data_IF_939396419540
#
_entry.id   IF_939396419540
#
_cell.length_a   1.000
_cell.length_b   1.000
_cell.length_c   1.000
_cell.angle_alpha   90.00
_cell.angle_beta   90.00
_cell.angle_gamma   90.00
#
_symmetry.space_group_name_H-M   'P 1'
#
loop_
_entity.id
_entity.type
_entity.pdbx_description
1 polymer ?
#
# COMPACT_ATOMS: atom_id res chain seq x y z
N UNK A 1 -36.41 -15.36 -9.14
CA UNK A 1 -35.59 -15.09 -8.23
C UNK A 1 -34.01 -14.80 -8.58
N UNK A 2 -33.77 -13.77 -7.97
CA UNK A 2 -32.05 -13.75 -8.62
C UNK A 2 -31.23 -14.01 -7.65
N UNK A 3 -30.20 -14.64 -7.76
CA UNK A 3 -29.20 -15.40 -6.93
C UNK A 3 -27.68 -14.21 -7.25
N UNK A 4 -27.75 -13.87 -5.51
CA UNK A 4 -26.00 -12.96 -5.67
C UNK A 4 -25.25 -13.33 -4.78
N UNK A 5 -24.13 -13.15 -4.82
CA UNK A 5 -22.99 -13.48 -3.93
C UNK A 5 -22.42 -11.88 -3.10
N UNK A 6 -22.42 -11.76 -1.88
CA UNK A 6 -22.25 -10.76 -1.23
C UNK A 6 -20.98 -10.65 -0.36
N UNK A 7 -20.26 -9.42 0.02
CA UNK A 7 -19.06 -9.87 0.67
C UNK A 7 -19.42 -9.17 2.16
N UNK A 8 -19.38 -9.86 2.92
CA UNK A 8 -19.73 -10.21 4.28
C UNK A 8 -18.31 -10.22 5.16
N UNK A 9 -18.06 -9.50 6.40
CA UNK A 9 -16.92 -9.56 6.68
C UNK A 9 -15.61 -9.78 5.61
N UNK A 10 -14.87 -11.64 6.15
CA UNK A 10 -13.96 -11.43 5.58
C UNK A 10 -13.91 -12.92 4.82
N UNK A 11 -15.97 -12.78 4.13
CA UNK A 11 -16.24 -14.14 3.87
C UNK A 11 -16.91 -13.73 2.57
N UNK A 12 -17.95 -14.59 2.15
CA UNK A 12 -19.34 -13.57 1.06
C UNK A 12 -20.19 -14.83 1.57
N UNK A 13 -21.66 -14.58 1.24
CA UNK A 13 -23.34 -14.86 1.60
C UNK A 13 -23.91 -15.07 0.52
N UNK A 14 -24.15 -15.75 0.06
CA UNK A 14 -25.38 -16.42 -1.21
C UNK A 14 -26.46 -16.00 -0.79
N UNK A 15 -27.18 -14.74 -1.21
CA UNK A 15 -28.52 -14.54 -1.47
C UNK A 15 -29.27 -14.65 -2.23
N UNK A 16 -31.18 -15.07 -1.78
CA UNK A 16 -32.13 -14.80 -3.48
C UNK A 16 -32.58 -14.26 -2.98
N UNK A 17 -32.73 -13.05 -4.22
CA UNK A 17 -33.54 -11.71 -4.32
C UNK A 17 -34.62 -12.31 -5.08
N UNK A 18 -35.76 -11.21 -5.14
CA UNK A 18 -36.81 -10.78 -6.16
C UNK A 18 -36.43 -10.42 -7.21
N UNK A 19 -37.44 -10.82 -8.63
CA UNK A 19 -36.93 -10.19 -9.88
C UNK A 19 -36.06 -9.00 -10.18
N UNK A 20 -37.49 -8.50 -9.43
CA UNK A 20 -37.46 -6.79 -9.46
C UNK A 20 -36.02 -6.33 -8.79
N UNK A 21 -35.23 -6.55 -8.74
CA UNK A 21 -33.80 -5.95 -7.59
C UNK A 21 -33.08 -6.06 -8.61
N UNK A 22 -32.39 -4.61 -8.58
CA UNK A 22 -31.72 -3.84 -9.36
C UNK A 22 -30.58 -4.11 -8.55
N UNK A 23 -29.20 -5.00 -8.96
CA UNK A 23 -27.66 -4.74 -8.40
C UNK A 23 -26.96 -3.60 -8.83
N UNK A 24 -26.40 -2.88 -8.14
CA UNK A 24 -25.46 -1.30 -8.31
C UNK A 24 -24.04 -1.83 -7.78
N UNK A 25 -23.23 -2.55 -8.34
CA UNK A 25 -21.77 -2.47 -7.95
C UNK A 25 -21.83 -3.92 -6.99
N UNK A 26 -20.44 -3.95 -7.73
CA UNK A 26 -19.40 -5.35 -6.37
C UNK A 26 -19.76 -6.93 -6.17
N UNK A 27 -20.69 -7.21 -5.69
CA UNK A 27 -21.68 -8.19 -5.72
C UNK A 27 -21.21 -9.64 -6.84
N UNK A 28 -21.44 -8.94 -7.56
CA UNK A 28 -21.35 -10.30 -8.93
C UNK A 28 -19.73 -9.94 -9.74
N UNK A 29 -19.39 -9.35 -9.11
CA UNK A 29 -17.84 -8.60 -10.00
C UNK A 29 -18.58 -7.51 -10.72
N UNK A 30 -19.77 -7.28 -11.20
CA UNK A 30 -20.14 -6.26 -12.51
C UNK A 30 -19.37 -4.57 -11.73
N UNK A 31 -18.83 -4.42 -10.60
CA UNK A 31 -18.36 -2.77 -11.08
C UNK A 31 -18.14 -2.66 -12.54
N UNK A 32 -18.90 -2.03 -12.76
CA UNK A 32 -19.32 -1.99 -14.68
C UNK A 32 -18.27 -1.53 -15.42
N UNK A 33 -17.14 -1.14 -14.71
CA UNK A 33 -15.78 -0.83 -14.98
C UNK A 33 -14.70 -1.63 -15.92
N UNK A 34 -14.07 -1.98 -16.39
CA UNK A 34 -13.33 -3.07 -16.93
C UNK A 34 -12.05 -3.55 -15.58
N UNK A 35 -12.41 -4.44 -15.10
CA UNK A 35 -11.72 -5.30 -14.25
C UNK A 35 -9.84 -5.23 -15.04
N UNK A 36 -9.18 -4.77 -14.38
CA UNK A 36 -8.51 -4.56 -14.80
C UNK A 36 -7.06 -6.50 -14.71
N UNK A 37 -6.15 -6.88 -15.82
CA UNK A 37 -6.19 -8.01 -15.60
C UNK A 37 -4.95 -8.01 -14.40
N UNK A 38 -4.62 -8.71 -13.62
CA UNK A 38 -3.50 -8.60 -12.66
C UNK A 38 -2.60 -8.54 -13.35
N UNK A 39 -0.67 -8.14 -12.85
CA UNK A 39 0.04 -8.17 -13.11
C UNK A 39 0.90 -9.29 -12.63
N UNK A 40 1.58 -10.11 -13.51
CA UNK A 40 2.21 -11.55 -12.99
C UNK A 40 2.98 -11.36 -11.85
N UNK A 41 3.51 -10.20 -11.97
CA UNK A 41 5.28 -9.43 -11.23
C UNK A 41 4.81 -8.01 -10.64
N UNK A 42 4.64 -8.11 -9.61
CA UNK A 42 3.99 -6.70 -9.01
C UNK A 42 5.29 -5.75 -8.62
N UNK A 43 6.47 -6.87 -8.18
CA UNK A 43 7.56 -6.10 -7.84
C UNK A 43 8.09 -5.66 -9.19
N UNK A 44 8.51 -6.08 -10.31
CA UNK A 44 9.04 -5.82 -10.98
C UNK A 44 8.23 -4.38 -12.09
N UNK A 45 7.18 -4.39 -11.80
CA UNK A 45 6.39 -3.50 -12.20
C UNK A 45 6.57 -1.82 -11.78
N UNK A 46 6.28 -2.31 -9.92
CA UNK A 46 7.21 -1.39 -9.29
C UNK A 46 7.94 -0.75 -9.50
N UNK A 47 9.27 -1.60 -9.40
CA UNK A 47 9.98 -1.04 -9.45
C UNK A 47 10.47 0.09 -11.28
N UNK A 48 9.64 -1.05 -12.53
CA UNK A 48 9.47 -0.21 -13.44
C UNK A 48 9.14 1.36 -13.41
N UNK A 49 8.16 1.10 -12.66
CA UNK A 49 7.35 2.57 -12.42
C UNK A 49 8.12 3.91 -11.40
N UNK A 50 8.84 3.53 -10.91
CA UNK A 50 9.95 4.55 -10.39
C UNK A 50 10.96 4.58 -10.93
N UNK A 51 11.57 3.80 -11.93
CA UNK A 51 12.32 3.82 -13.12
C UNK A 51 12.33 5.01 -14.20
N UNK A 52 11.01 5.20 -14.14
CA UNK A 52 10.04 5.67 -15.38
C UNK A 52 8.92 7.20 -15.03
N UNK A 53 9.48 7.74 -13.83
CA UNK A 53 8.82 8.96 -13.14
C UNK A 53 8.29 9.63 -13.97
N UNK A 54 7.05 10.00 -13.80
CA UNK A 54 6.57 10.93 -14.72
C UNK A 54 6.08 12.51 -13.98
N UNK A 55 6.91 13.43 -14.87
CA UNK A 55 7.32 14.68 -14.77
C UNK A 55 8.34 14.87 -13.84
N UNK A 56 9.21 14.11 -13.33
CA UNK A 56 9.60 14.28 -11.76
C UNK A 56 11.76 13.72 -12.70
N UNK A 57 11.74 14.15 -12.09
CA UNK A 57 13.30 13.51 -11.36
C UNK A 57 13.25 11.98 -10.66
N UNK A 58 14.10 11.10 -11.43
CA UNK A 58 14.79 9.79 -10.26
C UNK A 58 14.51 10.15 -8.72
N UNK A 59 14.39 9.42 -8.09
CA UNK A 59 14.23 9.99 -6.40
C UNK A 59 15.77 9.56 -5.95
N UNK A 60 16.95 9.15 -6.53
CA UNK A 60 17.99 8.85 -6.64
C UNK A 60 18.90 10.92 -6.79
N UNK A 61 17.79 11.53 -7.57
CA UNK A 61 18.36 12.48 -8.39
C UNK A 61 17.38 13.91 -7.51
N UNK A 62 16.70 13.21 -6.45
CA UNK A 62 16.24 14.25 -5.65
C UNK A 62 16.50 14.56 -4.07
N UNK A 63 17.81 13.46 -3.93
CA UNK A 63 18.53 13.43 -2.63
C UNK A 63 19.69 13.24 -2.86
N UNK A 64 20.27 14.00 -1.85
CA UNK A 64 21.79 14.34 -1.76
C UNK A 64 22.43 13.06 -0.79
N UNK A 65 23.64 12.58 -1.00
CA UNK A 65 24.35 11.48 0.34
C UNK A 65 24.47 11.72 1.67
N UNK A 66 23.51 11.01 2.45
CA UNK A 66 23.41 11.41 3.53
C UNK A 66 22.36 12.15 4.45
N UNK A 67 21.11 12.48 3.07
CA UNK A 67 20.08 12.92 3.15
C UNK A 67 19.22 12.39 4.54
N UNK A 68 18.45 13.17 5.40
CA UNK A 68 17.36 12.17 5.89
C UNK A 68 16.13 12.29 5.23
N UNK A 69 15.49 10.90 4.95
CA UNK A 69 14.19 11.17 4.61
C UNK A 69 13.13 10.51 4.98
N UNK A 70 11.96 11.10 5.27
CA UNK A 70 10.65 10.36 5.18
C UNK A 70 10.18 9.79 4.10
N UNK A 71 9.36 8.45 4.46
CA UNK A 71 8.21 7.70 3.48
C UNK A 71 6.96 7.94 4.20
N UNK A 72 6.32 8.58 3.76
CA UNK A 72 5.23 8.38 4.43
C UNK A 72 4.44 7.40 3.40
N UNK A 73 3.34 6.51 3.88
CA UNK A 73 2.59 5.31 3.32
C UNK A 73 1.11 5.45 3.99
N UNK A 74 -0.16 4.75 2.98
CA UNK A 74 -1.13 5.16 3.18
C UNK A 74 -1.65 4.30 4.38
N UNK A 75 -2.38 4.49 5.15
CA UNK A 75 -2.85 3.66 6.48
C UNK A 75 -4.15 2.50 5.53
N UNK A 76 -3.95 1.05 6.24
CA UNK A 76 -4.71 0.05 6.04
C UNK A 76 -6.39 0.53 5.59
N UNK A 77 -6.86 1.56 5.82
CA UNK A 77 -8.15 1.93 5.48
C UNK A 77 -8.77 1.89 4.15
N UNK A 78 -7.14 2.61 3.28
CA UNK A 78 -6.83 2.48 1.41
C UNK A 78 -7.00 1.60 1.33
N UNK A 79 -7.97 1.37 0.15
CA UNK A 79 -8.21 0.09 -0.77
C UNK A 79 -6.79 0.05 -1.78
N UNK A 80 -5.88 -0.76 -1.05
CA UNK A 80 -4.57 -1.24 -1.50
C UNK A 80 -4.52 -2.73 -1.26
N UNK A 81 -4.92 -3.67 -2.08
CA UNK A 81 -4.72 -5.09 -1.80
C UNK A 81 -3.40 -5.54 -2.31
N UNK A 82 -3.02 -6.15 -1.49
CA UNK A 82 -1.63 -6.98 -1.66
C UNK A 82 -0.58 -6.26 -1.46
N UNK A 83 0.88 -6.37 -1.33
CA UNK A 83 1.90 -6.18 -1.14
C UNK A 83 2.38 -4.98 -1.23
N UNK A 84 1.91 -4.03 -2.32
CA UNK A 84 2.29 -2.87 -2.93
C UNK A 84 3.01 -1.80 -2.20
N UNK A 85 2.62 -1.74 -1.24
CA UNK A 85 3.44 -0.51 -0.39
C UNK A 85 4.74 -1.33 0.38
N UNK A 86 4.67 -2.59 0.68
CA UNK A 86 5.78 -3.21 0.85
C UNK A 86 6.90 -2.78 -0.06
N UNK A 87 6.55 -3.47 -1.08
CA UNK A 87 7.10 -3.36 -2.52
C UNK A 87 7.72 -2.28 -2.93
N UNK A 88 6.90 -1.53 -2.34
CA UNK A 88 7.17 0.60 -2.95
C UNK A 88 8.40 0.43 -1.84
N UNK A 89 8.28 0.60 -0.45
CA UNK A 89 9.16 0.88 0.13
C UNK A 89 10.07 0.35 -0.02
N UNK A 90 10.25 -0.98 0.28
CA UNK A 90 11.77 -1.67 -0.34
C UNK A 90 12.26 -1.03 -1.82
N UNK A 91 11.69 -0.85 -3.03
CA UNK A 91 11.92 -0.53 -3.94
C UNK A 91 13.02 1.21 -3.91
N UNK A 92 12.32 1.75 -2.84
CA UNK A 92 12.51 3.19 -2.55
C UNK A 92 13.94 3.36 -1.92
N UNK A 93 13.81 2.00 -0.68
CA UNK A 93 15.22 2.24 0.04
C UNK A 93 16.56 1.56 -0.94
N UNK A 94 16.37 1.05 -1.81
CA UNK A 94 17.41 0.59 -2.83
C UNK A 94 17.50 2.20 -3.54
N UNK A 95 16.92 2.71 -4.28
CA UNK A 95 17.01 4.25 -4.53
C UNK A 95 17.63 4.76 -3.97
N UNK A 96 17.58 5.17 -2.56
CA UNK A 96 17.93 5.79 -1.78
C UNK A 96 19.56 5.75 -1.16
N UNK A 97 19.24 3.81 -1.50
CA UNK A 97 20.77 3.62 -0.76
C UNK A 97 21.75 3.75 -1.97
N UNK A 98 21.34 4.03 -2.99
CA UNK A 98 22.13 4.20 -4.48
C UNK A 98 22.59 5.64 -4.82
N UNK A 99 21.65 6.30 -3.67
CA UNK A 99 22.36 7.95 -3.71
C UNK A 99 23.03 8.31 -2.56
N UNK A 100 23.74 7.14 -1.79
CA UNK A 100 24.31 7.66 -0.45
C UNK A 100 23.64 7.74 0.53
N UNK A 101 22.58 7.57 0.64
CA UNK A 101 21.30 7.77 1.89
C UNK A 101 21.35 6.31 3.26
N UNK A 102 21.76 6.54 3.87
CA UNK A 102 22.08 5.31 4.59
C UNK A 102 20.65 5.05 5.56
N UNK A 103 20.66 3.95 5.60
CA UNK A 103 19.09 3.59 6.05
C UNK A 103 18.64 4.11 7.51
N UNK A 104 19.46 4.25 8.17
CA UNK A 104 19.42 5.27 9.48
C UNK A 104 18.90 6.17 9.21
N UNK A 105 19.14 7.03 8.24
CA UNK A 105 18.80 7.98 8.11
C UNK A 105 17.51 8.30 7.25
N UNK A 106 16.24 7.04 6.99
CA UNK A 106 14.79 7.03 6.25
C UNK A 106 14.01 6.56 7.97
N UNK A 107 12.92 7.35 7.97
CA UNK A 107 11.92 7.03 8.84
C UNK A 107 10.73 6.55 7.82
N UNK A 108 9.57 5.90 8.41
CA UNK A 108 8.87 5.71 7.67
C UNK A 108 7.46 5.95 9.32
N UNK A 109 6.40 6.91 8.41
CA UNK A 109 5.16 6.95 8.91
C UNK A 109 4.18 6.63 8.28
N UNK A 110 3.01 6.08 8.99
CA UNK A 110 1.65 5.32 8.72
C UNK A 110 1.22 6.94 8.77
N UNK A 111 0.20 7.23 7.31
CA UNK A 111 -0.29 8.09 7.28
C UNK A 111 -1.84 8.62 7.70
N UNK A 112 -1.80 7.55 8.74
CA UNK A 112 -3.29 7.44 9.31
C UNK A 112 -4.44 8.75 10.26
N UNK A 113 -3.86 10.21 9.26
CA UNK A 113 -4.53 11.14 9.68
C UNK A 113 -5.65 11.17 11.11
N UNK A 114 -6.59 11.27 11.04
CA UNK A 114 -7.34 11.31 11.83
C UNK A 114 -8.06 10.01 12.38
N UNK A 115 -7.61 8.70 11.70
CA UNK A 115 -7.37 7.64 12.44
C UNK A 115 -6.96 7.02 13.49
N UNK A 116 -7.55 6.10 14.40
CA UNK A 116 -6.70 5.92 15.19
C UNK A 116 -5.80 5.27 14.98
N UNK A 117 -4.34 4.72 16.07
CA UNK A 117 -3.20 4.34 15.73
C UNK A 117 -3.03 2.80 15.57
N UNK A 118 -2.41 2.58 13.95
CA UNK A 118 -2.45 1.32 13.97
C UNK A 118 -1.45 0.46 15.08
N UNK A 119 -1.91 -0.79 15.60
CA UNK A 119 -1.05 -1.52 16.32
C UNK A 119 0.48 -1.86 15.03
N UNK A 120 1.44 -2.80 15.81
CA UNK A 120 2.52 -3.30 15.54
C UNK A 120 1.89 -4.41 14.49
N UNK A 121 1.40 -4.97 15.18
CA UNK A 121 0.66 -6.65 14.20
C UNK A 121 -0.12 -6.06 12.79
N UNK A 122 -0.86 -4.98 12.88
CA UNK A 122 -1.77 -4.61 11.60
C UNK A 122 -0.61 -4.05 11.20
N UNK A 123 0.10 -3.29 11.25
CA UNK A 123 1.30 -2.57 10.20
C UNK A 123 2.20 -4.12 9.85
N UNK A 124 2.43 -4.97 10.63
CA UNK A 124 3.12 -6.58 10.07
C UNK A 124 2.28 -6.87 9.01
N UNK A 125 1.04 -7.02 8.89
CA UNK A 125 0.71 -7.44 8.05
C UNK A 125 0.33 -6.63 6.41
N UNK A 126 0.31 -5.48 6.59
CA UNK A 126 0.71 -4.60 5.17
C UNK A 126 2.26 -4.36 4.61
N UNK A 127 3.46 -4.52 5.53
CA UNK A 127 4.38 -4.09 5.54
C UNK A 127 5.54 -5.12 5.55
N UNK A 128 4.93 -6.45 6.30
CA UNK A 128 5.60 -7.76 6.55
C UNK A 128 6.29 -7.65 7.44
N UNK A 129 6.73 -8.67 8.46
CA UNK A 129 7.73 -8.41 9.91
C UNK A 129 8.99 -7.88 9.21
N UNK A 130 9.44 -8.20 8.13
CA UNK A 130 11.04 -7.89 8.21
C UNK A 130 11.41 -6.01 8.03
N UNK A 131 10.29 -5.44 7.84
CA UNK A 131 9.70 -3.88 7.33
C UNK A 131 9.68 -3.60 8.96
N UNK A 132 9.05 -3.68 9.59
CA UNK A 132 8.21 -3.66 10.97
C UNK A 132 9.40 -3.60 12.10
N UNK A 133 10.35 -4.45 12.28
CA UNK A 133 11.87 -5.00 12.70
C UNK A 133 13.01 -4.21 12.34
N UNK A 134 12.80 -3.83 11.07
CA UNK A 134 14.35 -3.35 10.74
C UNK A 134 14.04 -1.76 11.14
N UNK A 135 12.93 -0.96 11.15
CA UNK A 135 12.48 0.15 11.37
C UNK A 135 12.53 0.56 12.94
N UNK A 136 11.30 -0.35 13.22
CA UNK A 136 11.22 -0.52 14.89
C UNK A 136 10.42 0.90 15.32
N UNK A 137 11.36 2.09 16.01
CA UNK A 137 10.94 3.07 16.47
C UNK A 137 11.34 4.44 15.57
N UNK A 138 11.66 3.75 14.69
CA UNK A 138 11.83 4.49 13.15
C UNK A 138 10.23 4.40 12.41
N UNK A 139 9.72 3.66 12.46
CA UNK A 139 8.25 3.60 12.16
C UNK A 139 7.13 4.06 12.71
N UNK A 140 6.79 5.10 12.51
CA UNK A 140 5.89 6.08 13.44
C UNK A 140 4.45 5.80 12.75
N UNK A 141 3.04 6.00 14.00
CA UNK A 141 2.11 6.07 13.76
C UNK A 141 1.15 7.28 14.22
N UNK A 142 1.47 8.00 13.03
CA UNK A 142 0.70 9.20 12.80
C UNK A 142 1.60 10.09 13.80
N UNK A 143 2.51 10.50 14.61
CA UNK A 143 3.55 11.20 14.79
C UNK A 143 4.66 11.18 14.15
N UNK A 144 5.17 12.46 13.71
CA UNK A 144 6.40 12.49 13.01
C UNK A 144 7.36 13.54 13.91
N UNK A 145 8.07 13.10 14.74
CA UNK A 145 9.03 14.14 15.55
C UNK A 145 10.49 13.82 15.21
N UNK A 146 10.56 15.13 14.80
CA UNK A 146 11.82 15.46 13.80
C UNK A 146 13.06 15.40 14.65
#
# INVERSE_FOLDING_TARGET
MKEATLLFGDSTVNVSLPDRTQLIGGGDGASGGPRLEPVADQEAVVRQALARPLGLPHIRELVRPGARVLIAFDDPTVPSFGPVRRLAIEAILEELAGAGVPEENVNLVCANALHRKWTSSELTSILGPDLVQRFGQRLTKGEFRP
#
